data_IF_251120499079
#
_entry.id   IF_251120499079
#
_cell.length_a   1.000
_cell.length_b   1.000
_cell.length_c   1.000
_cell.angle_alpha   90.00
_cell.angle_beta   90.00
_cell.angle_gamma   90.00
#
_symmetry.space_group_name_H-M   'P 1'
#
loop_
_entity.id
_entity.type
_entity.pdbx_description
1 polymer ?
#
# COMPACT_ATOMS: atom_id res chain seq x y z
N UNK A 1 23.00 12.65 -9.05
CA UNK A 1 21.94 11.78 -8.83
C UNK A 1 21.17 13.17 -7.74
N UNK A 2 20.14 13.52 -7.93
CA UNK A 2 19.31 14.84 -7.08
C UNK A 2 18.30 13.99 -6.27
N UNK A 3 18.50 14.70 -5.31
CA UNK A 3 17.61 13.89 -3.89
C UNK A 3 16.36 13.24 -3.96
N UNK A 4 15.24 14.00 -5.02
CA UNK A 4 14.16 13.34 -5.47
C UNK A 4 14.39 11.67 -6.21
N UNK A 5 14.70 12.30 -7.26
CA UNK A 5 15.65 10.78 -7.73
C UNK A 5 15.53 9.59 -6.90
N UNK A 6 17.22 9.88 -6.04
CA UNK A 6 17.10 8.73 -5.09
C UNK A 6 16.55 8.25 -4.75
N UNK A 7 15.44 8.95 -3.66
CA UNK A 7 14.09 8.78 -2.75
C UNK A 7 13.71 7.79 -3.38
N UNK A 8 13.05 8.24 -4.73
CA UNK A 8 12.10 7.30 -5.51
C UNK A 8 12.46 6.44 -6.24
N UNK A 9 13.89 5.54 -6.55
CA UNK A 9 14.50 4.69 -6.38
C UNK A 9 14.83 3.88 -5.25
N UNK A 10 15.28 4.29 -4.29
CA UNK A 10 15.05 3.57 -2.91
C UNK A 10 13.81 2.76 -2.61
N UNK A 11 12.60 4.10 -2.53
CA UNK A 11 11.30 3.54 -2.59
C UNK A 11 11.15 2.18 -3.34
N UNK A 12 11.15 2.75 -5.14
CA UNK A 12 10.58 1.08 -5.73
C UNK A 12 11.48 0.51 -5.57
N UNK A 13 13.20 0.65 -5.31
CA UNK A 13 13.68 -0.72 -5.14
C UNK A 13 12.85 -1.92 -4.30
N UNK A 14 12.69 -1.51 -2.90
CA UNK A 14 12.01 -2.10 -1.70
C UNK A 14 10.98 -2.49 -1.97
N UNK A 15 10.25 -1.95 -3.09
CA UNK A 15 8.55 -2.36 -3.36
C UNK A 15 9.05 -3.90 -4.72
N UNK A 16 9.80 -3.66 -5.30
CA UNK A 16 10.48 -4.78 -6.66
C UNK A 16 10.89 -5.67 -5.63
N UNK A 17 11.89 -5.58 -4.76
CA UNK A 17 12.60 -6.54 -4.15
C UNK A 17 11.59 -7.50 -2.94
N UNK A 18 10.41 -6.83 -2.45
CA UNK A 18 9.32 -7.32 -1.57
C UNK A 18 8.60 -8.16 -2.25
N UNK A 19 8.99 -8.27 -3.56
CA UNK A 19 7.48 -9.39 -4.55
C UNK A 19 6.76 -8.73 -4.77
N UNK A 20 6.67 -7.62 -4.77
CA UNK A 20 4.80 -6.80 -5.29
C UNK A 20 5.15 -6.27 -6.70
N UNK A 21 3.81 -6.77 -7.85
CA UNK A 21 4.08 -7.14 -8.34
C UNK A 21 3.19 -5.94 -9.57
N UNK A 22 2.53 -5.16 -8.94
CA UNK A 22 1.77 -4.41 -9.65
C UNK A 22 1.47 -3.10 -8.57
N UNK A 23 1.19 -1.81 -9.36
CA UNK A 23 1.23 -0.54 -8.95
C UNK A 23 0.04 0.33 -9.87
N UNK A 24 -0.65 0.79 -8.50
CA UNK A 24 -1.70 1.70 -9.09
C UNK A 24 -1.18 3.27 -9.25
N UNK A 25 -0.64 4.02 -10.02
CA UNK A 25 -0.55 5.59 -10.46
C UNK A 25 -1.70 6.29 -10.62
N UNK A 26 -2.13 7.22 -10.45
CA UNK A 26 -2.53 8.48 -10.42
C UNK A 26 -1.62 9.88 -11.14
N UNK A 27 -1.53 9.83 -12.47
CA UNK A 27 -0.25 11.24 -12.65
C UNK A 27 -0.15 12.05 -12.16
N UNK A 28 0.84 12.86 -11.54
CA UNK A 28 0.81 14.22 -11.45
C UNK A 28 2.16 14.95 -11.38
N UNK A 29 2.67 15.92 -11.46
CA UNK A 29 3.47 16.51 -11.58
C UNK A 29 4.95 15.77 -10.46
N UNK A 30 3.95 16.28 -8.91
CA UNK A 30 4.87 16.19 -7.54
C UNK A 30 5.35 14.15 -7.31
N UNK A 31 4.54 13.63 -8.46
CA UNK A 31 4.84 11.85 -7.93
C UNK A 31 5.89 11.79 -9.51
N UNK A 32 5.97 12.57 -9.81
CA UNK A 32 7.29 12.09 -11.41
C UNK A 32 8.19 11.51 -10.83
N UNK A 33 8.77 11.35 -9.82
CA UNK A 33 10.17 11.02 -9.74
C UNK A 33 9.92 9.51 -9.34
N UNK A 34 8.72 9.22 -8.63
CA UNK A 34 8.01 7.73 -8.32
C UNK A 34 7.93 7.06 -9.65
N UNK A 35 7.05 7.85 -10.64
CA UNK A 35 6.09 7.26 -12.11
C UNK A 35 7.86 7.28 -12.87
N UNK A 36 8.67 7.62 -13.15
CA UNK A 36 9.77 7.56 -13.77
C UNK A 36 10.50 6.08 -13.07
N UNK A 37 10.68 5.90 -11.44
CA UNK A 37 11.23 5.19 -11.54
C UNK A 37 10.59 3.48 -11.37
N UNK A 38 8.79 3.87 -11.32
CA UNK A 38 8.15 2.89 -11.44
C UNK A 38 8.20 2.22 -13.10
N UNK A 39 8.25 3.06 -13.90
CA UNK A 39 8.09 2.99 -15.67
C UNK A 39 9.54 2.36 -15.73
N UNK A 40 10.95 2.78 -15.20
CA UNK A 40 12.04 1.51 -15.78
C UNK A 40 11.97 0.37 -14.68
N UNK A 41 11.27 0.47 -13.54
CA UNK A 41 11.34 -1.28 -13.20
C UNK A 41 10.34 -1.71 -14.20
N UNK A 42 8.63 -1.63 -14.69
CA UNK A 42 8.04 -2.09 -15.25
C UNK A 42 9.00 -2.44 -16.82
N UNK A 43 9.65 -1.58 -17.70
CA UNK A 43 10.51 -1.58 -18.78
C UNK A 43 11.47 -2.98 -18.66
N UNK A 44 11.55 -3.28 -17.05
CA UNK A 44 12.61 -4.44 -17.03
C UNK A 44 11.44 -5.78 -16.72
N UNK A 45 9.70 -6.03 -16.83
CA UNK A 45 8.80 -6.75 -16.38
C UNK A 45 9.01 -7.28 -14.80
N UNK A 46 9.83 -5.89 -13.76
CA UNK A 46 9.56 -6.36 -12.32
C UNK A 46 8.39 -5.82 -11.92
N UNK A 47 7.70 -5.04 -12.64
CA UNK A 47 6.50 -4.70 -11.83
C UNK A 47 5.20 -4.08 -13.32
N UNK A 48 4.26 -4.20 -12.95
CA UNK A 48 3.14 -4.06 -13.87
C UNK A 48 2.83 -2.84 -13.45
N UNK A 49 2.10 -1.39 -14.27
CA UNK A 49 2.23 0.01 -13.54
C UNK A 49 0.34 -0.65 -14.50
N UNK A 50 -0.42 0.10 -13.52
CA UNK A 50 -2.28 0.25 -13.72
C UNK A 50 -2.19 2.13 -13.69
N UNK A 51 -2.65 2.41 -15.00
CA UNK A 51 -2.55 4.39 -14.69
C UNK A 51 -3.99 4.43 -14.38
N UNK A 52 -4.66 4.99 -13.08
CA UNK A 52 -6.09 5.63 -13.68
C UNK A 52 -5.80 6.89 -13.21
N UNK A 53 -6.87 7.80 -14.33
CA UNK A 53 -6.78 9.64 -13.61
C UNK A 53 -7.36 9.82 -12.51
N UNK A 54 -8.18 9.42 -12.27
CA UNK A 54 -9.24 9.59 -11.21
C UNK A 54 -8.92 9.02 -9.85
N UNK A 55 -8.02 9.53 -8.91
CA UNK A 55 -7.74 9.19 -7.58
C UNK A 55 -8.34 8.24 -6.62
N UNK A 56 -10.00 8.41 -6.39
CA UNK A 56 -10.48 7.69 -6.43
C UNK A 56 -11.13 6.27 -6.85
N UNK A 57 -11.30 5.93 -8.06
CA UNK A 57 -10.99 5.55 -8.71
C UNK A 57 -10.10 4.29 -8.65
N UNK A 58 -8.54 4.62 -8.64
CA UNK A 58 -7.48 4.61 -8.63
C UNK A 58 -7.34 3.55 -7.22
N UNK A 59 -7.87 4.26 -6.28
CA UNK A 59 -7.94 3.59 -5.13
C UNK A 59 -8.66 2.62 -4.52
N UNK A 60 -9.52 2.48 -5.17
CA UNK A 60 -10.74 1.20 -5.18
C UNK A 60 -9.96 0.36 -6.36
N UNK A 61 -9.87 0.56 -7.21
CA UNK A 61 -8.95 -0.45 -7.97
C UNK A 61 -7.88 -1.39 -7.17
N UNK A 62 -7.07 -0.42 -6.52
CA UNK A 62 -6.08 -1.00 -5.96
C UNK A 62 -6.35 -1.90 -5.21
N UNK A 63 -7.46 -1.13 -4.27
CA UNK A 63 -8.23 -2.31 -3.19
C UNK A 63 -8.39 -3.56 -3.85
N UNK A 64 -9.62 -3.38 -4.90
CA UNK A 64 -10.23 -4.82 -5.36
C UNK A 64 -9.12 -5.73 -5.81
N UNK A 65 -7.53 -5.24 -6.26
CA UNK A 65 -6.51 -5.90 -6.63
C UNK A 65 -6.03 -6.88 -5.06
N UNK A 66 -5.60 -5.75 -4.30
CA UNK A 66 -5.04 -6.15 -3.25
C UNK A 66 -6.10 -7.17 -2.64
N UNK A 67 -7.30 -7.32 -2.56
CA UNK A 67 -8.55 -7.84 -1.68
C UNK A 67 -8.27 -9.56 -2.68
N UNK A 68 -8.35 -9.43 -3.94
CA UNK A 68 -8.44 -10.27 -4.54
C UNK A 68 -6.95 -11.62 -4.68
N UNK A 69 -6.22 -10.45 -4.71
CA UNK A 69 -4.29 -11.47 -4.81
C UNK A 69 -4.22 -11.58 -3.31
N UNK A 70 -4.64 -11.04 -2.28
CA UNK A 70 -4.29 -10.92 -1.13
C UNK A 70 -2.37 -10.68 -0.77
N UNK A 71 -2.20 -9.58 -2.03
CA UNK A 71 -0.68 -9.02 -1.94
C UNK A 71 -0.91 -7.18 -1.23
N UNK A 72 0.10 -6.50 -0.68
CA UNK A 72 -0.18 -5.65 -1.19
C UNK A 72 0.05 -4.93 -2.68
N UNK A 73 -0.72 -4.20 -2.60
CA UNK A 73 -0.75 -2.86 -3.81
C UNK A 73 -0.20 -1.54 -3.41
N UNK A 74 0.62 -0.96 -4.16
CA UNK A 74 0.94 0.36 -3.90
C UNK A 74 -0.12 1.43 -4.88
N UNK A 75 -0.56 1.78 -4.04
CA UNK A 75 -1.40 3.56 -4.95
C UNK A 75 -0.43 5.22 -4.33
N UNK A 76 -0.53 5.53 -5.60
CA UNK A 76 0.62 6.27 -5.85
C UNK A 76 -0.01 7.82 -6.01
N UNK A 77 -0.07 9.15 -5.37
CA UNK A 77 -1.03 10.45 -6.27
C UNK A 77 0.24 11.31 -6.16
N UNK A 78 0.07 12.34 -6.63
CA UNK A 78 0.63 13.68 -6.69
C UNK A 78 -0.02 14.25 -5.26
N UNK A 79 0.37 15.46 -4.77
CA UNK A 79 0.23 16.26 -3.67
C UNK A 79 -1.23 17.13 -3.75
N UNK A 80 -1.61 17.46 -2.55
CA UNK A 80 -3.09 18.26 -2.65
C UNK A 80 -3.98 17.51 -2.43
N UNK A 81 -5.34 17.70 -2.95
CA UNK A 81 -6.45 17.25 -3.05
C UNK A 81 -6.72 15.46 -3.68
N UNK A 82 -5.93 15.24 -4.10
CA UNK A 82 -5.47 14.06 -4.51
C UNK A 82 -5.77 13.32 -3.62
N UNK A 83 -4.55 13.52 -2.69
CA UNK A 83 -4.23 12.37 -1.18
C UNK A 83 -5.74 12.31 -0.78
N UNK A 84 -6.94 13.31 -0.19
CA UNK A 84 -8.16 13.05 0.14
C UNK A 84 -9.07 12.06 -1.00
N UNK A 85 -8.57 12.38 -1.94
CA UNK A 85 -9.50 11.68 -2.24
C UNK A 85 -9.13 9.31 -2.67
N UNK A 86 -8.40 9.24 -1.90
CA UNK A 86 -7.96 8.25 -1.02
C UNK A 86 -8.84 7.60 -0.15
N UNK A 87 -8.79 8.75 0.83
CA UNK A 87 -9.40 8.21 2.18
C UNK A 87 -10.81 7.44 2.39
N UNK A 88 -12.01 7.52 1.15
CA UNK A 88 -12.56 6.46 1.11
C UNK A 88 -12.46 4.93 1.12
N UNK A 89 -11.08 4.28 0.10
CA UNK A 89 -10.70 2.92 0.05
C UNK A 89 -9.82 2.93 0.99
N UNK A 90 -9.41 3.91 1.54
CA UNK A 90 -8.42 3.77 3.04
C UNK A 90 -9.16 3.08 4.15
N UNK A 91 -10.44 3.68 4.19
CA UNK A 91 -11.43 3.67 5.25
C UNK A 91 -11.61 2.06 5.13
N UNK A 92 -12.19 1.99 3.85
CA UNK A 92 -12.72 0.23 3.32
C UNK A 92 -11.23 -1.11 3.53
N UNK A 93 -10.24 -0.31 3.32
CA UNK A 93 -8.90 -1.35 3.41
C UNK A 93 -8.56 -1.50 4.89
N UNK A 94 -8.68 -0.31 5.91
CA UNK A 94 -8.63 -0.49 6.88
C UNK A 94 -9.33 -1.67 7.97
N UNK A 95 -10.84 -1.62 7.70
CA UNK A 95 -12.32 -2.06 7.89
C UNK A 95 -11.90 -3.62 7.16
N UNK A 96 -11.57 -4.07 6.55
CA UNK A 96 -11.23 -5.02 5.55
C UNK A 96 -10.02 -5.91 6.29
N UNK A 97 -8.82 -5.22 6.53
CA UNK A 97 -7.64 -5.32 7.08
C UNK A 97 -7.06 -5.48 5.41
N UNK A 98 -7.36 -5.03 4.28
CA UNK A 98 -6.69 -4.95 3.20
C UNK A 98 -5.25 -4.27 2.99
N UNK A 99 -4.20 -4.82 2.49
CA UNK A 99 -3.13 -4.54 2.50
C UNK A 99 -2.65 -3.43 1.47
N UNK A 100 -3.23 -2.42 1.67
CA UNK A 100 -2.95 -1.23 0.87
C UNK A 100 -1.77 -0.30 1.03
N UNK A 101 -0.93 -0.50 0.30
CA UNK A 101 0.36 0.59 0.28
C UNK A 101 0.30 2.05 -0.02
N UNK A 102 -0.44 2.95 0.73
CA UNK A 102 -0.85 4.23 0.41
C UNK A 102 0.81 4.93 0.36
N UNK A 103 1.10 5.56 -1.22
CA UNK A 103 2.37 6.44 -1.01
C UNK A 103 1.79 8.16 -1.74
N UNK A 104 1.96 8.83 -0.83
CA UNK A 104 1.34 10.22 -1.45
C UNK A 104 2.68 11.04 -1.71
N UNK A 105 3.19 11.57 -2.95
CA UNK A 105 3.65 12.73 -3.24
C UNK A 105 3.77 14.09 -2.21
N UNK A 106 4.99 14.56 -1.38
CA UNK A 106 4.27 15.74 -1.45
C UNK A 106 5.30 16.87 -1.64
N UNK A 107 4.99 18.12 -1.21
CA UNK A 107 6.23 19.52 -1.32
C UNK A 107 6.92 19.05 -0.34
N UNK A 108 8.10 19.61 -0.05
CA UNK A 108 9.07 19.89 1.23
C UNK A 108 8.34 20.61 2.14
N UNK A 109 8.57 20.22 3.31
CA UNK A 109 7.52 20.58 4.51
C UNK A 109 7.81 22.19 4.76
N UNK A 110 8.61 22.91 4.50
CA UNK A 110 9.12 24.09 4.78
C UNK A 110 8.04 24.95 3.34
N UNK A 111 7.29 24.54 2.60
CA UNK A 111 6.67 25.01 1.62
C UNK A 111 5.09 24.34 2.35
N UNK A 112 5.03 23.95 3.56
CA UNK A 112 3.69 23.51 4.02
C UNK A 112 3.03 24.83 4.65
N UNK A 113 2.01 25.25 4.62
CA UNK A 113 1.64 26.51 4.97
C UNK A 113 1.38 27.81 4.02
N UNK A 114 2.98 27.34 3.41
CA UNK A 114 2.82 29.18 2.49
C UNK A 114 2.16 29.50 1.83
N UNK A 115 1.25 29.18 1.12
CA UNK A 115 0.00 29.33 0.08
C UNK A 115 0.51 28.68 -0.95
N UNK A 116 1.89 27.75 -1.29
CA UNK A 116 2.55 27.27 -2.44
C UNK A 116 0.74 26.56 -3.30
N UNK A 117 1.32 26.30 -4.62
CA UNK A 117 0.29 25.74 -5.05
C UNK A 117 0.03 23.93 -5.02
N UNK A 118 -1.25 23.97 -5.51
CA UNK A 118 -1.29 22.09 -4.92
C UNK A 118 -0.69 21.41 -3.63
N UNK A 119 -1.14 22.56 -2.70
CA UNK A 119 -0.60 22.24 -1.42
C UNK A 119 -1.63 21.75 -0.47
N UNK A 120 -1.46 20.98 0.88
CA UNK A 120 -2.61 20.72 1.98
C UNK A 120 -1.82 20.06 2.97
N UNK A 121 -2.21 20.06 3.95
CA UNK A 121 -2.55 19.07 5.45
C UNK A 121 -2.22 17.58 4.92
N UNK A 122 -1.54 17.36 3.83
CA UNK A 122 -1.64 15.71 3.87
C UNK A 122 -0.97 14.69 4.83
N UNK A 123 0.34 15.08 5.58
CA UNK A 123 0.66 14.48 6.33
C UNK A 123 -0.56 13.90 7.60
N UNK A 124 -0.13 12.56 7.98
CA UNK A 124 -1.42 12.37 8.68
C UNK A 124 -3.05 12.29 8.04
N UNK A 125 -3.51 12.42 6.84
CA UNK A 125 -4.73 12.59 6.53
C UNK A 125 -5.32 11.31 6.82
N UNK A 126 -5.04 10.31 6.84
CA UNK A 126 -5.56 9.41 7.07
C UNK A 126 -5.91 8.56 8.64
N UNK A 127 -5.43 9.59 9.57
CA UNK A 127 -5.37 9.83 10.80
C UNK A 127 -5.38 7.72 11.53
N UNK A 128 -6.35 7.49 12.19
CA UNK A 128 -6.04 5.65 12.61
C UNK A 128 -6.70 4.69 11.35
N UNK A 129 -7.36 5.34 10.48
CA UNK A 129 -7.39 4.07 9.42
C UNK A 129 -6.31 3.58 9.01
N UNK A 130 -4.88 4.40 9.07
CA UNK A 130 -3.43 3.32 8.47
C UNK A 130 -3.14 3.01 9.80
N UNK A 131 -2.65 1.83 9.66
CA UNK A 131 -1.52 0.77 10.61
C UNK A 131 -0.52 1.69 10.87
N UNK A 132 0.32 2.24 9.60
CA UNK A 132 1.75 3.10 10.24
C UNK A 132 1.81 4.04 8.89
N UNK A 133 2.47 5.25 9.66
CA UNK A 133 2.50 6.51 8.91
C UNK A 133 4.21 6.76 9.20
N UNK A 134 4.75 7.08 7.78
CA UNK A 134 5.89 8.06 7.95
C UNK A 134 6.08 9.18 7.06
N UNK A 135 6.39 10.14 7.11
CA UNK A 135 6.46 11.43 6.52
C UNK A 135 8.21 11.88 6.25
N UNK A 136 8.27 11.52 4.93
CA UNK A 136 9.80 11.18 4.60
C UNK A 136 9.99 12.21 3.79
N UNK A 137 11.40 12.55 4.37
CA UNK A 137 12.07 14.33 3.89
C UNK A 137 12.93 13.83 2.74
N UNK A 138 14.04 12.90 2.92
CA UNK A 138 14.93 12.27 2.08
C UNK A 138 15.18 10.94 1.84
N UNK A 139 16.51 10.71 1.31
CA UNK A 139 16.99 9.50 0.91
C UNK A 139 17.85 8.73 2.10
N UNK A 140 17.68 10.15 3.41
CA UNK A 140 19.26 9.72 4.34
C UNK A 140 18.28 8.98 4.95
N UNK A 141 16.66 9.37 5.28
CA UNK A 141 15.48 9.22 6.58
C UNK A 141 15.99 7.03 6.58
N UNK A 142 16.15 6.72 7.63
CA UNK A 142 16.60 5.17 7.71
C UNK A 142 15.26 4.52 7.38
N UNK A 143 15.20 4.41 5.91
CA UNK A 143 13.80 3.43 5.81
C UNK A 143 13.38 1.91 5.04
N UNK A 144 13.23 1.41 5.94
CA UNK A 144 12.87 0.03 5.60
C UNK A 144 10.92 0.19 5.27
N UNK A 145 10.09 -0.11 4.23
CA UNK A 145 9.28 0.03 3.99
C UNK A 145 8.10 -1.16 5.10
N UNK A 146 7.51 -0.38 5.49
CA UNK A 146 6.59 -1.29 6.99
C UNK A 146 6.22 -2.83 6.65
N UNK A 147 6.75 -3.25 5.46
CA UNK A 147 5.90 -4.51 5.38
C UNK A 147 4.83 -5.40 6.06
N UNK A 148 5.14 -5.41 7.44
CA UNK A 148 4.92 -6.32 8.43
C UNK A 148 3.71 -5.62 9.30
N UNK A 149 3.17 -4.17 8.60
CA UNK A 149 1.93 -3.32 9.47
C UNK A 149 1.20 -3.47 8.01
N UNK A 150 1.54 -4.22 6.87
CA UNK A 150 0.65 -4.44 6.09
C UNK A 150 -0.11 -5.65 5.89
N UNK A 151 0.44 -5.78 6.84
CA UNK A 151 -0.09 -7.96 6.81
C UNK A 151 -1.35 -7.13 8.05
N UNK A 152 -1.83 -6.20 8.39
CA UNK A 152 -2.96 -6.06 9.29
C UNK A 152 -4.04 -4.74 8.54
N UNK A 153 -3.55 -4.33 7.53
CA UNK A 153 -4.08 -2.71 7.19
C UNK A 153 -3.48 -2.17 5.80
N UNK A 154 -4.25 -1.03 5.95
CA UNK A 154 -3.41 0.04 5.06
C UNK A 154 -2.19 0.77 5.89
N UNK A 155 -1.24 0.96 5.14
CA UNK A 155 0.08 1.70 5.55
C UNK A 155 -0.18 3.41 4.32
N UNK A 156 0.29 4.23 5.13
CA UNK A 156 0.55 5.53 4.55
C UNK A 156 2.13 6.34 5.14
N UNK A 157 2.57 6.43 3.64
CA UNK A 157 4.09 7.11 3.39
C UNK A 157 3.82 8.01 2.70
N UNK A 158 4.15 9.43 3.71
CA UNK A 158 3.97 10.96 2.63
C UNK A 158 5.36 11.34 2.55
N UNK A 159 5.73 11.71 0.86
CA UNK A 159 6.65 11.56 0.85
C UNK A 159 7.39 12.60 0.07
N UNK A 160 8.08 13.34 0.59
CA UNK A 160 8.77 14.75 0.21
C UNK A 160 9.77 14.86 -0.99
N UNK A 161 9.30 15.54 -2.23
CA UNK A 161 9.97 15.83 -3.37
C UNK A 161 10.12 16.92 -3.75
N UNK A 162 11.68 17.28 -3.41
CA UNK A 162 12.24 18.73 -4.05
C UNK A 162 12.35 18.72 -5.01
N UNK A 163 12.90 19.82 -6.07
CA UNK A 163 13.07 20.43 -7.03
C UNK A 163 14.47 20.23 -7.34
N UNK A 164 15.18 19.41 -8.30
CA UNK A 164 13.95 19.33 -9.77
C UNK A 164 13.78 17.81 -9.86
N UNK A 165 12.45 17.37 -9.95
CA UNK A 165 11.70 16.64 -10.05
C UNK A 165 12.43 15.06 -10.49
N UNK A 166 13.17 15.69 -12.27
CA UNK A 166 13.48 14.47 -13.08
C UNK A 166 14.95 14.04 -13.26
N UNK A 167 15.16 12.92 -13.56
CA UNK A 167 16.48 12.18 -13.40
C UNK A 167 17.39 12.83 -14.26
N UNK A 168 18.74 13.31 -13.66
CA UNK A 168 19.73 13.87 -14.06
C UNK A 168 20.53 12.67 -14.39
N UNK A 169 20.79 11.66 -14.06
CA UNK A 169 22.07 10.49 -14.67
C UNK A 169 21.04 9.27 -15.37
N UNK A 170 21.80 8.38 -15.95
CA UNK A 170 21.16 7.22 -16.90
C UNK A 170 22.25 6.05 -15.77
N UNK A 171 22.03 5.71 -14.32
CA UNK A 171 22.92 4.84 -13.54
C UNK A 171 21.73 3.64 -13.46
N UNK A 172 22.32 2.42 -13.79
CA UNK A 172 21.40 1.10 -13.62
C UNK A 172 21.02 1.03 -12.10
N UNK A 173 19.92 1.51 -11.88
CA UNK A 173 19.85 1.72 -10.43
C UNK A 173 19.19 0.08 -9.68
N UNK A 174 18.73 -0.26 -10.96
CA UNK A 174 18.23 -1.64 -10.92
C UNK A 174 19.01 -2.73 -10.81
N UNK A 175 20.05 -3.01 -10.90
CA UNK A 175 20.78 -4.16 -11.11
C UNK A 175 21.33 -4.63 -9.51
N UNK A 176 21.68 -5.76 -9.93
CA UNK A 176 21.60 -6.56 -9.10
C UNK A 176 20.71 -6.75 -7.86
N UNK A 177 18.97 -6.81 -8.17
CA UNK A 177 18.04 -6.75 -7.51
C UNK A 177 17.81 -8.35 -7.41
N UNK A 178 16.87 -8.32 -6.34
CA UNK A 178 16.89 -9.61 -6.04
C UNK A 178 15.43 -9.69 -5.43
N UNK A 179 14.56 -10.59 -5.99
CA UNK A 179 13.06 -10.74 -5.61
C UNK A 179 13.06 -11.66 -4.33
N UNK A 180 12.49 -11.04 -3.33
CA UNK A 180 12.50 -12.12 -2.14
C UNK A 180 10.88 -12.23 -2.47
N UNK A 181 11.09 -13.95 -2.28
CA UNK A 181 9.76 -14.49 -2.77
C UNK A 181 8.78 -13.69 -1.63
N UNK A 182 7.34 -13.27 -1.83
CA UNK A 182 6.27 -12.67 -1.09
C UNK A 182 6.24 -13.61 0.31
N UNK A 183 6.53 -13.02 1.11
CA UNK A 183 5.91 -14.30 2.23
C UNK A 183 3.91 -13.74 2.05
N UNK A 184 3.91 -15.28 2.13
CA UNK A 184 2.25 -15.28 2.24
C UNK A 184 2.25 -14.74 3.36
N UNK A 185 1.24 -13.74 3.59
CA UNK A 185 0.36 -13.25 4.12
C UNK A 185 -0.45 -13.79 5.04
N UNK A 186 0.52 -15.02 6.04
CA UNK A 186 0.01 -16.02 6.97
C UNK A 186 -1.23 -15.10 7.91
N UNK A 187 -1.87 -15.03 6.97
CA UNK A 187 -3.67 -14.87 7.94
C UNK A 187 -4.03 -15.44 9.02
N UNK A 188 -3.19 -16.00 10.29
CA UNK A 188 -3.30 -16.63 11.13
C UNK A 188 -4.92 -16.13 11.85
N UNK A 189 -5.51 -17.23 11.58
CA UNK A 189 -7.32 -16.66 12.80
C UNK A 189 -6.50 -16.66 13.73
N UNK A 190 -6.82 -15.54 14.47
CA UNK A 190 -6.84 -15.52 16.12
C UNK A 190 -7.42 -16.90 16.47
N UNK A 191 -5.87 -17.14 17.34
CA UNK A 191 -6.20 -19.11 18.20
C UNK A 191 -8.23 -19.34 18.10
N UNK A 192 -7.65 -20.86 17.94
CA UNK A 192 -8.80 -21.59 17.92
C UNK A 192 -9.68 -21.34 19.06
N UNK A 193 -10.80 -20.92 19.45
CA UNK A 193 -11.50 -21.43 20.90
C UNK A 193 -12.00 -22.20 20.68
N UNK A 194 -11.53 -23.32 21.75
CA UNK A 194 -12.35 -24.55 22.40
C UNK A 194 -13.25 -24.28 23.09
N UNK A 195 -14.48 -24.11 22.75
CA UNK A 195 -15.77 -24.32 23.72
C UNK A 195 -15.69 -25.80 24.65
N UNK A 196 -16.20 -26.21 25.14
CA UNK A 196 -16.72 -27.55 26.08
C UNK A 196 -17.93 -27.58 25.95
N UNK A 197 -18.73 -26.79 25.10
CA UNK A 197 -19.97 -26.62 24.86
C UNK A 197 -20.61 -27.78 23.76
N UNK A 198 -21.92 -28.59 24.16
CA UNK A 198 -22.43 -29.24 23.22
C UNK A 198 -23.33 -28.91 22.20
N UNK A 199 -23.75 -27.41 22.46
CA UNK A 199 -24.04 -26.55 22.13
C UNK A 199 -23.34 -25.24 21.61
N UNK A 200 -23.80 -24.64 20.43
CA UNK A 200 -22.96 -23.43 19.79
C UNK A 200 -23.69 -22.90 18.71
N UNK A 201 -23.38 -21.27 18.55
CA UNK A 201 -24.01 -21.01 16.97
C UNK A 201 -22.30 -20.60 16.93
N UNK A 202 -21.76 -21.07 15.50
CA UNK A 202 -20.34 -19.97 14.35
C UNK A 202 -21.06 -19.39 14.05
N UNK A 203 -20.73 -18.39 14.33
CA UNK A 203 -21.03 -16.31 13.26
C UNK A 203 -19.65 -16.25 13.08
N UNK A 204 -19.58 -16.74 11.58
CA UNK A 204 -18.42 -16.37 10.71
C UNK A 204 -18.96 -15.11 9.63
N UNK A 205 -18.10 -13.91 9.84
CA UNK A 205 -18.11 -12.50 9.97
C UNK A 205 -17.50 -12.23 8.33
N UNK A 206 -18.13 -11.51 8.12
CA UNK A 206 -17.55 -11.13 6.19
C UNK A 206 -15.92 -11.52 6.15
N UNK A 207 -15.17 -12.28 5.30
CA UNK A 207 -14.51 -12.30 4.25
C UNK A 207 -13.13 -11.73 5.47
N UNK A 208 -12.35 -12.44 5.82
CA UNK A 208 -11.31 -11.73 6.51
C UNK A 208 -10.33 -13.14 6.37
N UNK A 209 -10.10 -13.54 5.38
CA UNK A 209 -9.28 -14.49 5.02
C UNK A 209 -9.00 -15.98 4.48
N UNK A 210 -10.01 -16.63 4.07
CA UNK A 210 -10.05 -18.01 3.42
C UNK A 210 -10.15 -18.73 4.22
N UNK A 211 -11.26 -18.83 5.42
CA UNK A 211 -11.85 -19.64 5.96
C UNK A 211 -12.77 -20.97 4.93
N UNK A 212 -11.84 -21.73 4.25
CA UNK A 212 -12.75 -22.89 3.29
C UNK A 212 -14.52 -23.20 4.62
N UNK A 213 -15.59 -23.18 4.07
CA UNK A 213 -16.21 -23.60 4.73
C UNK A 213 -16.28 -25.40 5.31
N UNK A 214 -15.30 -25.99 4.68
CA UNK A 214 -14.83 -27.32 4.86
C UNK A 214 -13.67 -27.90 6.27
N UNK A 215 -12.85 -26.68 6.71
CA UNK A 215 -12.05 -26.51 7.84
C UNK A 215 -13.15 -26.64 8.91
N UNK A 216 -14.39 -25.52 8.74
CA UNK A 216 -15.07 -24.97 9.37
C UNK A 216 -15.74 -26.99 10.27
N UNK A 217 -16.07 -27.43 8.80
CA UNK A 217 -17.20 -28.98 9.23
C UNK A 217 -15.92 -29.96 9.93
N UNK A 218 -14.47 -29.79 9.95
CA UNK A 218 -14.09 -30.89 10.63
C UNK A 218 -13.69 -30.44 12.04
N UNK A 219 -13.96 -29.43 12.37
CA UNK A 219 -14.04 -28.76 14.34
C UNK A 219 -14.81 -29.75 14.92
N UNK A 220 -15.97 -30.16 14.35
CA UNK A 220 -17.34 -30.51 14.85
C UNK A 220 -18.80 -31.08 14.11
N UNK A 221 -18.60 -32.12 13.32
CA UNK A 221 -20.37 -32.04 12.55
C UNK A 221 -21.27 -31.82 13.40
N UNK A 222 -20.85 -31.73 14.74
CA UNK A 222 -22.77 -31.35 14.80
C UNK A 222 -23.27 -29.51 15.18
N UNK A 223 -22.25 -29.02 14.61
CA UNK A 223 -22.82 -27.33 14.24
C UNK A 223 -23.55 -27.30 12.75
N UNK A 224 -24.33 -26.37 13.12
CA UNK A 224 -25.53 -25.93 12.05
C UNK A 224 -24.09 -24.95 11.80
N UNK A 225 -24.07 -24.41 10.36
CA UNK A 225 -23.37 -22.93 10.08
C UNK A 225 -24.38 -22.07 9.32
N UNK A 226 -24.65 -21.24 10.12
CA UNK A 226 -25.42 -20.05 9.32
C UNK A 226 -24.10 -19.04 8.97
N UNK A 227 -24.70 -18.98 7.23
CA UNK A 227 -24.00 -17.51 6.56
C UNK A 227 -25.21 -16.64 6.23
N UNK A 228 -23.98 -15.68 7.06
CA UNK A 228 -24.76 -14.28 6.59
C UNK A 228 -23.88 -13.57 5.70
#
# INVERSE_FOLDING_TARGET
MNQSTTLARTIVRQIVEAGVTDVVISPGSRNAPLTMAFYAASERNLITIHTRIDERTAAFFALGMAKASGRPVPIICTSGTAVANYLPAVLEASHSNIPLLVITADRPAELRRTGANQTTEQARIFGKAVRYFADISGPAYPMELPFNSLQSGPVHLNVQFPEPLGADDESDWLAGITIKRPKEFDRKLPGTFYTKSTRGVLVIGHDRGGLAVDDVATFNPSYSILNQ
#
